data_IF_877868216263
#
_entry.id   IF_877868216263
#
_cell.length_a   1.000
_cell.length_b   1.000
_cell.length_c   1.000
_cell.angle_alpha   90.00
_cell.angle_beta   90.00
_cell.angle_gamma   90.00
#
_symmetry.space_group_name_H-M   'P 1'
#
loop_
_entity.id
_entity.type
_entity.pdbx_description
1 polymer ?
#
# COMPACT_ATOMS: atom_id res chain seq x y z
N UNK A 1 -6.39 11.62 2.56
CA UNK A 1 -5.25 11.60 0.94
C UNK A 1 -6.11 10.65 -0.33
N UNK A 2 -6.93 9.83 0.61
CA UNK A 2 -7.71 8.37 -0.11
C UNK A 2 -9.05 8.41 0.04
N UNK A 3 -9.55 9.93 -0.05
CA UNK A 3 -10.99 10.08 -0.39
C UNK A 3 -11.38 10.76 -1.68
N UNK A 4 -12.47 11.14 -2.00
CA UNK A 4 -13.33 11.75 -2.70
C UNK A 4 -13.30 12.95 -2.93
N UNK A 5 -13.18 13.72 -2.02
CA UNK A 5 -12.98 15.45 -1.65
C UNK A 5 -11.75 15.56 -1.64
N UNK A 6 -10.05 15.20 -1.50
CA UNK A 6 -9.63 15.20 -1.04
C UNK A 6 -8.03 14.33 -2.74
N UNK A 7 -8.77 15.32 -3.60
CA UNK A 7 -8.92 14.99 -5.46
C UNK A 7 -7.06 15.81 -5.59
N UNK A 8 -6.34 15.86 -6.81
CA UNK A 8 -5.08 16.40 -7.12
C UNK A 8 -4.82 17.53 -6.97
N UNK A 9 -6.43 18.64 -7.01
CA UNK A 9 -6.45 20.07 -6.95
C UNK A 9 -6.75 21.04 -5.92
N UNK A 10 -7.10 19.96 -4.68
CA UNK A 10 -7.38 20.53 -3.18
C UNK A 10 -6.71 20.12 -2.34
N UNK A 11 -5.43 19.10 -2.95
CA UNK A 11 -4.74 18.77 -1.49
C UNK A 11 -3.08 18.74 -1.82
N UNK A 12 -2.84 19.84 -0.81
CA UNK A 12 -1.25 20.30 -1.28
C UNK A 12 -0.34 19.25 -0.82
N UNK A 13 -0.31 17.82 -0.36
CA UNK A 13 0.09 16.43 -0.87
C UNK A 13 0.58 16.08 -2.06
N UNK A 14 -0.27 15.96 -2.91
CA UNK A 14 -0.29 15.64 -4.28
C UNK A 14 0.36 16.58 -5.19
N UNK A 15 1.10 16.07 -5.86
CA UNK A 15 2.28 16.36 -6.51
C UNK A 15 1.61 15.56 -8.06
N UNK A 16 1.55 14.62 -8.28
CA UNK A 16 1.07 14.49 -9.58
C UNK A 16 0.03 13.21 -9.30
N UNK A 17 -1.42 13.53 -9.53
CA UNK A 17 -2.41 12.38 -9.24
C UNK A 17 -2.63 12.09 -11.11
N UNK A 18 -4.02 10.89 -10.99
CA UNK A 18 -4.24 10.47 -12.09
C UNK A 18 -5.55 10.52 -11.73
N UNK A 19 -6.22 11.50 -12.21
CA UNK A 19 -7.51 11.99 -11.87
C UNK A 19 -8.76 11.35 -12.51
N UNK A 20 -9.57 10.98 -11.05
CA UNK A 20 -10.99 10.15 -11.90
C UNK A 20 -12.06 11.17 -11.10
N UNK A 21 -13.37 11.36 -11.82
CA UNK A 21 -14.15 11.71 -11.08
C UNK A 21 -15.61 11.18 -11.58
N UNK A 22 -15.94 9.64 -11.64
CA UNK A 22 -16.71 9.03 -11.91
C UNK A 22 -17.44 9.41 -13.10
N UNK A 23 -17.62 10.71 -13.71
CA UNK A 23 -18.42 11.02 -14.77
C UNK A 23 -17.77 11.11 -15.88
N UNK A 24 -16.90 11.76 -16.23
CA UNK A 24 -16.32 12.40 -17.07
C UNK A 24 -15.16 11.36 -17.48
N UNK A 25 -14.07 11.04 -16.39
CA UNK A 25 -12.74 10.27 -16.15
C UNK A 25 -13.49 8.97 -15.48
N UNK A 26 -13.56 7.96 -15.76
CA UNK A 26 -14.32 7.13 -15.74
C UNK A 26 -13.51 5.54 -15.93
N UNK A 27 -13.64 4.34 -15.54
CA UNK A 27 -13.58 3.20 -15.96
C UNK A 27 -13.15 2.06 -14.40
N UNK A 28 -13.12 0.94 -14.58
CA UNK A 28 -13.09 -0.11 -14.30
C UNK A 28 -11.82 -0.53 -13.90
N UNK A 29 -10.69 0.32 -13.88
CA UNK A 29 -9.21 0.10 -14.18
C UNK A 29 -8.65 1.49 -12.53
N UNK A 30 -7.25 1.71 -11.89
CA UNK A 30 -7.38 2.79 -11.28
C UNK A 30 -8.15 2.80 -10.10
N UNK A 31 -8.39 3.40 -9.23
CA UNK A 31 -8.71 3.71 -7.96
C UNK A 31 -10.26 2.73 -7.85
N UNK A 32 -11.15 2.23 -8.91
CA UNK A 32 -12.39 1.89 -8.71
C UNK A 32 -11.70 0.20 -8.88
N UNK A 33 -10.82 0.35 -9.87
CA UNK A 33 -10.18 -1.56 -9.63
C UNK A 33 -9.94 -1.91 -7.88
N UNK A 34 -8.63 -1.06 -7.25
CA UNK A 34 -7.86 -0.85 -5.97
C UNK A 34 -9.42 -1.12 -4.92
N UNK A 35 -10.35 -0.32 -4.62
CA UNK A 35 -11.99 -0.25 -3.91
C UNK A 35 -12.42 -1.70 -4.26
N UNK A 36 -13.00 -2.03 -5.60
CA UNK A 36 -13.84 -3.16 -5.91
C UNK A 36 -13.26 -4.45 -5.83
N UNK A 37 -11.98 -4.41 -6.14
CA UNK A 37 -10.98 -6.06 -5.83
C UNK A 37 -10.32 -5.79 -4.15
N UNK A 38 -10.59 -4.94 -3.52
CA UNK A 38 -10.82 -5.01 -1.78
C UNK A 38 -12.08 -5.39 -1.36
N UNK A 39 -12.71 -4.86 -2.16
CA UNK A 39 -14.27 -4.96 -1.43
C UNK A 39 -14.56 -6.74 -1.39
N UNK A 40 -15.33 -7.10 -0.42
CA UNK A 40 -16.08 -8.29 -0.77
C UNK A 40 -17.97 -8.73 0.18
N UNK A 41 -18.55 -9.10 -0.16
CA UNK A 41 -19.20 -9.56 0.56
C UNK A 41 -19.81 -9.28 2.33
N UNK A 42 -19.09 -9.35 2.82
CA UNK A 42 -19.02 -10.04 4.18
C UNK A 42 -17.93 -9.01 5.10
N UNK A 43 -16.89 -8.95 4.46
CA UNK A 43 -16.01 -8.13 5.69
C UNK A 43 -15.35 -6.42 5.39
N UNK A 44 -15.72 -6.60 4.33
CA UNK A 44 -15.38 -5.13 3.13
C UNK A 44 -16.46 -4.81 2.32
N UNK A 45 -17.46 -4.89 2.63
CA UNK A 45 -18.75 -4.34 1.76
C UNK A 45 -18.43 -2.86 1.03
N UNK A 46 -18.40 -2.88 0.15
CA UNK A 46 -18.14 -1.73 -0.86
C UNK A 46 -19.26 -0.86 -0.59
N UNK A 47 -20.54 -0.62 -0.46
CA UNK A 47 -21.56 -0.08 0.40
C UNK A 47 -21.35 0.61 1.39
N UNK A 48 -20.98 -0.22 2.56
CA UNK A 48 -20.53 0.31 3.86
C UNK A 48 -19.01 0.86 3.94
N UNK A 49 -18.16 0.89 3.18
CA UNK A 49 -16.95 0.97 3.50
C UNK A 49 -16.37 2.32 2.52
N UNK A 50 -16.81 2.12 1.16
CA UNK A 50 -16.28 3.23 -0.08
C UNK A 50 -17.50 3.66 -0.30
N UNK A 51 -18.67 3.19 -0.61
CA UNK A 51 -20.08 4.26 -1.03
C UNK A 51 -20.25 3.83 -2.75
N UNK A 52 -19.73 2.84 -3.36
CA UNK A 52 -20.01 2.05 -4.05
C UNK A 52 -21.31 0.92 -3.76
N UNK A 53 -22.13 0.95 -5.09
CA UNK A 53 -23.35 0.08 -4.75
C UNK A 53 -23.71 -0.18 -6.05
N UNK A 54 -22.59 -0.61 -7.18
CA UNK A 54 -22.93 -0.99 -8.59
C UNK A 54 -21.65 -2.00 -8.82
N UNK A 55 -22.00 -3.50 -9.21
CA UNK A 55 -20.97 -4.16 -9.59
C UNK A 55 -19.95 -4.31 -8.96
N UNK A 56 -20.06 -4.53 -7.54
CA UNK A 56 -19.55 -4.30 -6.34
C UNK A 56 -18.98 -5.55 -5.44
N UNK A 57 -17.71 -5.28 -4.84
CA UNK A 57 -17.44 -6.51 -4.55
C UNK A 57 -16.88 -7.33 -4.98
N UNK A 58 -16.05 -7.53 -5.81
CA UNK A 58 -15.39 -8.33 -6.76
C UNK A 58 -14.46 -9.04 -5.77
N UNK A 59 -13.96 -8.52 -5.11
CA UNK A 59 -12.80 -9.56 -3.96
C UNK A 59 -11.41 -9.83 -4.47
N UNK A 60 -10.51 -10.32 -3.64
CA UNK A 60 -8.95 -11.17 -4.46
C UNK A 60 -8.33 -10.34 -4.01
N UNK A 61 -8.37 -8.82 -4.01
CA UNK A 61 -6.82 -8.28 -3.48
C UNK A 61 -7.16 -7.95 -1.88
N UNK A 62 -5.70 -8.44 -0.76
CA UNK A 62 -6.17 -8.21 0.53
C UNK A 62 -4.26 -8.51 0.67
N UNK A 63 -3.51 -8.31 1.79
CA UNK A 63 -2.38 -8.51 2.54
C UNK A 63 -2.81 -9.38 3.02
N UNK A 64 -1.15 -9.74 3.27
CA UNK A 64 -0.80 -11.28 4.06
C UNK A 64 -0.63 -10.78 5.34
N UNK A 65 -0.90 -11.98 6.17
CA UNK A 65 -0.31 -12.09 7.03
C UNK A 65 1.12 -10.89 7.67
N UNK A 66 1.93 -11.15 7.13
CA UNK A 66 3.08 -10.52 7.42
C UNK A 66 3.06 -9.10 7.30
N UNK A 67 2.08 -8.27 6.60
CA UNK A 67 1.94 -7.43 6.37
C UNK A 67 1.62 -6.22 7.92
N UNK A 68 1.27 -7.59 8.73
CA UNK A 68 0.64 -6.63 10.16
C UNK A 68 2.23 -6.67 11.06
N UNK A 69 2.91 -7.46 10.66
CA UNK A 69 4.50 -7.24 11.30
C UNK A 69 4.94 -5.65 10.70
N UNK A 70 4.76 -5.26 9.69
CA UNK A 70 5.57 -4.00 8.79
C UNK A 70 4.62 -3.29 9.77
N UNK A 71 3.17 -3.35 10.29
CA UNK A 71 2.23 -2.45 11.29
C UNK A 71 2.54 -2.65 12.62
N UNK A 72 3.39 -3.94 13.01
CA UNK A 72 3.65 -3.61 14.56
C UNK A 72 3.80 -2.47 15.57
N UNK A 73 4.87 -1.57 14.84
CA UNK A 73 5.38 -0.35 15.56
C UNK A 73 4.20 0.38 15.87
N UNK A 74 3.02 0.44 15.27
CA UNK A 74 1.94 0.96 15.34
C UNK A 74 1.14 0.38 16.29
N UNK A 75 1.18 -0.92 16.55
CA UNK A 75 0.31 -1.73 17.35
C UNK A 75 0.78 -2.39 18.64
N UNK A 76 2.14 -2.33 18.94
CA UNK A 76 3.06 -2.69 20.07
C UNK A 76 2.45 -1.44 21.18
N UNK A 77 2.45 -0.43 20.55
CA UNK A 77 1.88 0.61 22.03
C UNK A 77 0.71 0.52 22.53
N UNK A 78 -0.28 -0.19 21.95
CA UNK A 78 -1.68 -0.46 22.15
C UNK A 78 -1.70 -2.04 22.92
N UNK A 79 -0.63 -2.85 22.50
CA UNK A 79 -0.39 -3.85 23.41
C UNK A 79 -1.89 -4.62 22.62
N UNK A 80 -1.74 -6.08 22.07
CA UNK A 80 -2.60 -6.71 21.14
C UNK A 80 -3.67 -6.56 21.38
N UNK A 81 -4.21 -5.68 21.17
CA UNK A 81 -5.62 -5.13 20.43
C UNK A 81 -5.74 -6.15 19.39
N UNK A 82 -6.61 -7.10 19.35
CA UNK A 82 -6.99 -8.20 18.51
C UNK A 82 -7.51 -7.02 17.12
N UNK A 83 -7.15 -6.98 16.01
CA UNK A 83 -7.93 -6.72 15.37
C UNK A 83 -9.35 -7.05 15.41
N UNK A 84 -9.98 -6.07 15.71
CA UNK A 84 -11.58 -6.70 16.34
C UNK A 84 -12.36 -6.93 15.14
N UNK A 85 -12.83 -8.35 15.01
CA UNK A 85 -13.21 -9.10 14.42
C UNK A 85 -14.67 -7.92 13.82
N UNK A 86 -14.54 -6.99 14.63
CA UNK A 86 -16.09 -6.58 14.34
C UNK A 86 -16.06 -5.32 14.26
N UNK A 87 -15.00 -4.18 14.44
CA UNK A 87 -15.24 -2.64 14.52
C UNK A 87 -14.18 -2.46 13.41
N UNK A 88 -14.85 -2.00 12.52
CA UNK A 88 -14.52 -1.24 10.86
C UNK A 88 -13.72 -0.68 11.29
N UNK A 89 -13.88 0.44 12.48
CA UNK A 89 -13.03 1.52 12.62
C UNK A 89 -12.15 1.26 13.56
N UNK A 90 -10.05 1.28 12.97
CA UNK A 90 -9.68 1.22 13.82
C UNK A 90 -9.43 2.64 14.59
N UNK A 91 -10.32 2.93 15.67
CA UNK A 91 -10.46 3.99 15.97
C UNK A 91 -9.68 4.36 17.36
N UNK A 92 -8.98 3.25 17.81
CA UNK A 92 -8.17 2.99 19.32
C UNK A 92 -6.78 2.78 18.47
N UNK A 93 -6.33 3.03 16.84
CA UNK A 93 -5.03 2.73 16.62
C UNK A 93 -4.60 4.08 16.64
N UNK A 94 -3.68 4.69 17.19
CA UNK A 94 -2.68 6.01 17.11
C UNK A 94 -2.35 6.70 16.03
N UNK A 95 -1.76 5.36 14.66
CA UNK A 95 -1.60 5.51 13.49
C UNK A 95 -2.53 5.34 12.64
N UNK A 96 -3.43 6.51 12.21
CA UNK A 96 -4.50 6.37 11.40
C UNK A 96 -3.91 6.01 10.17
N UNK A 97 -3.05 5.57 9.62
CA UNK A 97 -2.92 5.06 8.27
C UNK A 97 -3.48 3.74 8.19
N UNK A 98 -3.63 2.54 9.31
CA UNK A 98 -4.53 1.60 9.49
C UNK A 98 -5.48 1.43 8.91
N UNK A 99 -5.41 1.13 8.01
CA UNK A 99 -6.92 0.64 6.71
C UNK A 99 -7.16 -0.37 7.01
N UNK A 100 -6.98 -1.75 7.66
CA UNK A 100 -6.87 -3.15 7.58
C UNK A 100 -8.17 -3.63 8.75
N UNK A 101 -8.54 -5.16 8.09
CA UNK A 101 -9.36 -5.65 8.58
C UNK A 101 -9.21 -7.35 8.64
N UNK A 102 -9.12 -7.78 9.52
CA UNK A 102 -9.05 -9.34 9.27
C UNK A 102 -10.32 -9.80 8.64
N UNK A 103 -9.78 -10.64 7.74
CA UNK A 103 -11.39 -11.24 6.90
C UNK A 103 -11.84 -12.75 7.70
N UNK A 104 -12.21 -13.89 7.54
CA UNK A 104 -12.24 -15.27 7.82
C UNK A 104 -10.97 -15.86 8.48
N UNK A 105 -9.80 -15.26 8.26
CA UNK A 105 -8.72 -15.75 8.61
C UNK A 105 -7.90 -14.97 8.25
N UNK A 106 -6.83 -14.59 9.07
CA UNK A 106 -5.42 -13.58 8.67
C UNK A 106 -4.54 -14.26 7.74
N UNK A 107 -4.58 -16.15 7.86
CA UNK A 107 -3.97 -16.58 7.04
C UNK A 107 -4.89 -16.84 5.54
N UNK A 108 -3.76 -16.91 4.36
CA UNK A 108 -4.54 -17.19 3.22
C UNK A 108 -3.82 -18.99 3.24
N UNK A 109 -4.87 -20.01 3.01
CA UNK A 109 -4.51 -21.20 3.13
C UNK A 109 -4.42 -21.55 1.80
N UNK A 110 -4.11 -21.33 0.67
CA UNK A 110 -3.73 -21.66 -0.48
C UNK A 110 -3.31 -20.56 -1.37
N UNK A 111 -2.46 -20.42 -2.84
CA UNK A 111 -2.62 -19.05 -3.59
C UNK A 111 -4.13 -19.21 -4.41
N UNK A 112 -4.64 -20.39 -4.59
CA UNK A 112 -5.97 -20.34 -4.67
C UNK A 112 -7.73 -20.11 -4.02
N UNK A 113 -7.33 -19.73 -2.63
CA UNK A 113 -8.40 -19.73 -1.92
C UNK A 113 -9.18 -18.20 -1.72
N UNK A 114 -10.39 -18.83 -1.34
CA UNK A 114 -11.34 -17.55 -1.99
C UNK A 114 -10.64 -16.08 -1.04
N UNK A 115 -11.25 -15.18 -1.84
CA UNK A 115 -10.77 -13.78 -1.21
C UNK A 115 -11.04 -13.23 0.05
N UNK A 116 -12.07 -14.48 1.12
CA UNK A 116 -12.55 -14.03 2.50
C UNK A 116 -11.52 -14.28 2.95
N UNK A 117 -9.97 -15.16 2.96
CA UNK A 117 -8.96 -15.00 3.61
C UNK A 117 -7.91 -14.14 3.49
N UNK A 118 -7.20 -13.66 4.27
CA UNK A 118 -6.26 -12.86 4.40
C UNK A 118 -6.62 -11.68 5.02
N UNK A 119 -5.91 -10.40 4.87
CA UNK A 119 -5.87 -9.12 5.66
C UNK A 119 -6.40 -8.13 4.51
N UNK A 120 -7.86 -7.74 5.15
CA UNK A 120 -8.62 -7.07 4.05
C UNK A 120 -8.13 -5.83 4.32
N UNK A 121 -8.29 -4.65 3.26
CA UNK A 121 -7.48 -3.10 2.93
C UNK A 121 -8.59 -2.43 2.69
N UNK A 122 -8.72 -1.51 3.34
CA UNK A 122 -9.89 -0.67 2.73
C UNK A 122 -9.47 1.05 3.11
N UNK A 123 -8.57 1.32 2.33
CA UNK A 123 -7.74 2.74 2.33
C UNK A 123 -7.99 3.49 1.57
N UNK A 124 -8.89 3.28 0.11
CA UNK A 124 -9.31 4.15 -0.62
C UNK A 124 -10.78 3.75 -0.81
N UNK A 125 -11.32 4.91 -0.62
CA UNK A 125 -12.80 5.52 -0.48
C UNK A 125 -13.37 6.21 -1.56
N UNK A 126 -14.11 5.76 -2.36
CA UNK A 126 -14.98 6.57 -3.41
C UNK A 126 -16.11 7.80 -2.24
N UNK A 127 -15.73 7.82 -1.19
CA UNK A 127 -16.47 9.05 -0.27
C UNK A 127 -15.33 10.05 0.31
N UNK A 128 -16.39 11.26 0.87
CA UNK A 128 -15.92 12.20 1.09
C UNK A 128 -15.03 11.78 2.47
N UNK A 129 -14.01 12.69 2.77
CA UNK A 129 -13.50 12.31 4.02
C UNK A 129 -14.13 12.58 5.15
N UNK A 130 -15.36 13.10 5.02
CA UNK A 130 -16.75 13.08 5.89
C UNK A 130 -17.46 12.18 6.17
N UNK A 131 -17.38 11.36 4.71
CA UNK A 131 -18.15 10.16 5.09
C UNK A 131 -19.50 10.27 3.92
N UNK A 132 -19.87 11.56 3.43
CA UNK A 132 -20.49 11.91 2.50
C UNK A 132 -20.17 11.29 0.81
N UNK A 133 -21.48 11.27 0.18
CA UNK A 133 -20.56 10.59 -1.10
C UNK A 133 -20.62 12.38 -1.99
N UNK A 134 -19.61 12.39 -3.29
CA UNK A 134 -19.21 13.16 -3.78
C UNK A 134 -20.04 13.77 -4.03
N UNK A 135 -20.21 14.85 -5.04
CA UNK A 135 -21.53 15.73 -5.82
C UNK A 135 -20.93 15.06 -7.12
N UNK A 136 -19.83 14.22 -7.71
CA UNK A 136 -19.81 13.68 -8.70
C UNK A 136 -20.21 12.29 -8.90
N UNK A 137 -20.68 11.75 -7.88
CA UNK A 137 -21.00 10.75 -7.27
C UNK A 137 -21.76 9.62 -8.46
N UNK A 138 -20.75 8.16 -8.44
CA UNK A 138 -21.18 7.29 -9.24
C UNK A 138 -21.40 6.02 -8.75
N UNK A 139 -22.28 5.14 -8.81
CA UNK A 139 -22.98 3.84 -8.22
C UNK A 139 -21.85 2.82 -8.50
N UNK A 140 -20.94 3.09 -9.59
CA UNK A 140 -20.19 1.80 -10.56
C UNK A 140 -18.55 2.59 -10.34
N UNK A 141 -18.11 3.74 -10.34
CA UNK A 141 -16.63 3.84 -10.84
C UNK A 141 -16.58 5.42 -9.40
N UNK A 142 -15.27 4.96 -9.04
CA UNK A 142 -14.59 5.99 -7.77
C UNK A 142 -14.36 7.11 -8.62
N UNK A 143 -14.91 8.22 -7.77
CA UNK A 143 -14.09 9.80 -7.67
C UNK A 143 -12.90 10.04 -7.45
N UNK A 144 -12.22 9.43 -6.58
CA UNK A 144 -10.97 9.13 -6.10
C UNK A 144 -10.07 9.28 -6.85
N UNK A 145 -9.08 10.54 -6.62
CA UNK A 145 -7.42 10.17 -7.64
C UNK A 145 -6.75 9.34 -7.16
N UNK A 146 -5.55 8.60 -8.49
CA UNK A 146 -4.85 8.02 -7.76
C UNK A 146 -3.54 8.67 -7.77
N UNK A 147 -2.79 9.18 -6.23
CA UNK A 147 -1.69 9.37 -5.77
C UNK A 147 -0.87 8.75 -7.03
N UNK A 148 0.20 9.42 -8.19
CA UNK A 148 1.58 8.62 -8.70
C UNK A 148 2.46 9.47 -8.26
N UNK A 149 2.39 10.30 -7.73
CA UNK A 149 3.46 11.28 -6.76
C UNK A 149 2.89 12.49 -5.76
N UNK A 150 3.73 12.02 -4.99
CA UNK A 150 2.90 13.18 -3.46
C UNK A 150 3.91 13.14 -2.55
N UNK A 151 3.90 14.47 -1.57
CA UNK A 151 5.04 14.95 -1.02
C UNK A 151 5.40 14.28 0.44
N UNK A 152 4.78 12.87 0.75
CA UNK A 152 5.31 11.56 1.53
C UNK A 152 6.59 10.74 0.95
N UNK A 153 6.38 10.58 -0.19
CA UNK A 153 7.44 10.00 -0.81
C UNK A 153 8.99 11.30 -1.21
N UNK A 154 8.46 12.27 -1.30
CA UNK A 154 9.83 13.40 -1.11
C UNK A 154 10.38 13.16 -0.12
N UNK A 155 9.59 13.29 0.83
CA UNK A 155 10.17 13.26 2.59
C UNK A 155 11.08 12.09 2.41
N UNK A 156 10.54 10.43 2.07
CA UNK A 156 11.07 9.25 2.72
C UNK A 156 12.29 9.19 1.38
N UNK A 157 12.16 9.49 0.41
CA UNK A 157 13.69 9.75 -0.70
C UNK A 157 14.39 10.27 -0.24
N UNK A 158 14.12 11.68 0.54
CA UNK A 158 15.21 12.36 0.81
C UNK A 158 15.67 11.53 2.16
N UNK A 159 14.64 10.90 3.07
CA UNK A 159 15.15 10.75 4.50
C UNK A 159 15.62 9.56 4.42
N UNK A 160 15.75 8.23 3.35
CA UNK A 160 16.76 7.36 2.90
C UNK A 160 18.05 7.71 2.16
N UNK A 161 17.89 8.76 1.53
CA UNK A 161 19.62 9.32 0.76
C UNK A 161 20.38 10.25 2.20
N UNK A 162 19.88 10.70 2.63
CA UNK A 162 20.41 11.12 3.87
C UNK A 162 21.13 9.89 4.75
N UNK A 163 20.27 9.10 5.66
CA UNK A 163 20.48 7.75 6.16
C UNK A 163 22.07 7.28 5.32
N UNK A 164 21.31 7.13 3.67
CA UNK A 164 22.60 6.19 3.18
C UNK A 164 23.79 6.99 2.80
N UNK A 165 23.98 8.25 3.06
CA UNK A 165 25.41 9.33 2.94
C UNK A 165 25.72 8.95 4.14
N UNK A 166 24.97 8.97 5.16
CA UNK A 166 25.50 8.89 6.80
C UNK A 166 25.94 10.24 7.40
N UNK A 167 26.45 10.15 8.54
CA UNK A 167 26.91 11.07 8.97
C UNK A 167 25.80 11.23 10.32
N UNK A 168 26.17 12.06 11.55
CA UNK A 168 25.46 12.16 12.53
C UNK A 168 23.99 13.15 11.99
N UNK A 169 24.52 14.63 11.67
CA UNK A 169 23.63 15.32 11.33
C UNK A 169 22.80 15.32 10.10
N UNK A 170 23.18 14.04 9.39
CA UNK A 170 22.08 13.32 8.03
C UNK A 170 20.90 12.50 8.61
N UNK A 171 21.87 11.47 9.76
CA UNK A 171 20.93 10.99 10.10
C UNK A 171 19.68 11.01 11.50
N UNK A 172 20.30 12.47 11.90
CA UNK A 172 18.98 13.83 12.27
C UNK A 172 18.24 14.19 11.10
N UNK A 173 18.81 14.97 10.27
CA UNK A 173 17.71 15.27 9.17
C UNK A 173 16.79 14.19 8.90
N UNK A 174 17.53 12.60 8.51
CA UNK A 174 16.74 11.73 7.86
C UNK A 174 15.20 11.28 9.08
N UNK A 175 15.72 11.47 10.42
CA UNK A 175 14.46 11.09 11.64
C UNK A 175 13.87 12.65 11.42
N UNK A 176 14.52 13.42 10.97
CA UNK A 176 13.26 14.65 11.01
C UNK A 176 11.68 14.48 10.04
N UNK A 177 12.68 14.04 8.65
CA UNK A 177 11.63 14.11 7.79
C UNK A 177 10.39 12.95 7.56
N UNK A 178 11.19 11.78 8.66
CA UNK A 178 10.43 10.58 9.25
C UNK A 178 9.34 10.96 9.56
N UNK A 179 9.67 11.54 10.81
CA UNK A 179 9.38 12.32 11.96
C UNK A 179 7.67 13.21 11.29
N UNK A 180 8.14 14.24 10.63
CA UNK A 180 7.50 14.94 9.55
C UNK A 180 5.54 14.35 9.17
N UNK A 181 6.22 12.86 8.61
CA UNK A 181 5.24 12.17 8.09
C UNK A 181 4.75 11.18 9.40
N UNK A 182 5.06 10.96 10.25
CA UNK A 182 4.41 10.24 11.74
C UNK A 182 3.89 11.09 12.40
N UNK A 183 4.07 12.70 12.83
CA UNK A 183 3.18 13.72 13.13
C UNK A 183 1.90 13.71 12.18
N UNK A 184 2.10 13.44 10.75
CA UNK A 184 0.60 14.15 10.05
C UNK A 184 -0.12 12.02 10.68
N UNK A 185 0.61 11.09 10.13
CA UNK A 185 -0.66 10.00 10.90
C UNK A 185 -0.93 10.00 12.27
N UNK A 186 -0.01 10.06 13.06
CA UNK A 186 -1.14 10.72 14.45
C UNK A 186 -1.10 11.45 15.29
N UNK A 187 -1.14 12.58 13.81
CA UNK A 187 -2.20 14.09 14.75
C UNK A 187 -1.50 14.25 16.07
N UNK A 188 -0.08 13.98 16.08
CA UNK A 188 0.92 14.57 17.22
C UNK A 188 2.14 13.59 17.18
N UNK A 189 2.81 14.05 18.01
CA UNK A 189 4.43 13.10 18.13
C UNK A 189 4.35 12.16 18.84
N UNK A 190 3.61 11.67 19.22
CA UNK A 190 3.81 10.30 20.26
C UNK A 190 4.82 9.19 19.22
N UNK A 191 4.12 9.26 18.13
CA UNK A 191 4.42 8.54 17.01
C UNK A 191 6.20 8.67 16.43
N UNK A 192 7.09 9.73 17.19
CA UNK A 192 8.10 10.07 16.47
C UNK A 192 9.31 9.38 16.81
N UNK A 193 10.45 8.82 15.80
CA UNK A 193 11.50 8.40 16.43
C UNK A 193 12.79 9.17 16.67
N UNK A 194 13.84 8.79 16.98
CA UNK A 194 14.72 9.65 17.18
C UNK A 194 16.05 8.86 15.97
N UNK A 195 17.20 9.76 15.97
CA UNK A 195 17.99 8.93 14.81
C UNK A 195 18.40 7.87 15.47
N UNK A 196 18.69 7.61 16.48
CA UNK A 196 19.23 6.24 17.18
C UNK A 196 17.99 4.53 16.78
N UNK A 197 16.74 5.31 16.69
CA UNK A 197 15.96 4.13 16.00
C UNK A 197 15.66 4.22 14.40
N UNK A 198 16.29 4.97 14.04
CA UNK A 198 16.66 4.78 12.25
C UNK A 198 17.56 3.65 12.08
N UNK A 199 16.81 2.90 10.87
CA UNK A 199 17.56 2.34 10.34
C UNK A 199 17.18 1.57 8.48
N UNK A 200 17.64 0.72 7.69
CA UNK A 200 16.90 0.65 6.70
C UNK A 200 15.57 -0.13 6.50
N UNK A 201 16.41 -1.25 7.77
CA UNK A 201 14.85 -2.06 8.01
C UNK A 201 13.45 -1.02 8.45
N UNK A 202 13.96 -0.41 9.21
CA UNK A 202 12.85 0.73 9.85
C UNK A 202 12.17 1.56 8.63
N UNK A 203 13.26 1.73 7.72
CA UNK A 203 12.95 2.81 6.55
C UNK A 203 12.14 1.76 5.74
N UNK A 204 12.62 0.72 4.78
CA UNK A 204 11.73 0.31 4.32
C UNK A 204 10.07 -0.14 5.20
N UNK A 205 10.54 -0.84 6.61
CA UNK A 205 8.56 -0.74 6.98
C UNK A 205 8.03 0.55 7.33
N UNK A 206 8.36 1.81 7.15
CA UNK A 206 7.82 3.03 6.91
C UNK A 206 7.32 3.35 6.00
N UNK A 207 7.96 3.10 5.02
CA UNK A 207 7.77 3.31 3.54
C UNK A 207 6.26 1.76 3.14
N UNK A 208 6.16 0.82 4.17
CA UNK A 208 5.38 0.11 4.14
C UNK A 208 4.34 0.35 4.29
N UNK A 209 4.13 1.51 5.72
CA UNK A 209 2.60 1.96 6.15
C UNK A 209 2.23 2.91 5.91
N UNK A 210 3.22 3.65 5.02
CA UNK A 210 2.90 4.87 3.93
C UNK A 210 2.23 4.48 3.10
N UNK A 211 2.98 3.97 2.24
CA UNK A 211 2.49 3.40 0.79
C UNK A 211 1.72 2.12 -0.01
N UNK A 212 1.56 1.47 1.30
CA UNK A 212 0.87 0.45 0.73
C UNK A 212 -0.18 0.67 -0.14
N UNK A 213 -0.81 -0.47 -1.19
CA UNK A 213 -1.67 -0.02 -1.89
C UNK A 213 -1.42 1.20 -3.02
N UNK A 214 -0.48 1.86 -3.37
CA UNK A 214 0.35 2.79 -3.90
C UNK A 214 1.18 2.44 -5.15
N UNK A 215 1.18 1.18 -5.25
CA UNK A 215 2.03 0.67 -6.36
C UNK A 215 3.73 0.68 -5.62
N UNK A 216 4.15 1.32 -4.84
CA UNK A 216 5.55 0.97 -4.76
C UNK A 216 6.12 -0.45 -4.42
N UNK A 217 4.75 -0.96 -3.19
CA UNK A 217 5.94 -2.29 -2.61
C UNK A 217 7.26 -2.97 -3.12
N UNK A 218 6.61 -3.55 -4.17
CA UNK A 218 7.80 -4.03 -5.31
C UNK A 218 9.07 -3.41 -5.44
N UNK A 219 9.39 -2.27 -6.01
CA UNK A 219 10.30 -1.20 -5.92
C UNK A 219 10.91 -0.87 -5.11
N UNK A 220 10.33 -0.86 -3.80
CA UNK A 220 10.61 -0.58 -2.52
C UNK A 220 11.82 -1.91 -2.24
N UNK A 221 10.89 -3.29 -2.07
CA UNK A 221 11.66 -4.61 -1.96
C UNK A 221 12.71 -4.93 -2.63
N UNK A 222 12.75 -4.11 -4.09
CA UNK A 222 13.56 -4.74 -5.16
C UNK A 222 15.18 -3.42 -4.82
N UNK A 223 14.71 -2.54 -4.34
CA UNK A 223 15.71 -1.49 -4.16
C UNK A 223 16.43 -1.53 -3.09
N UNK A 224 15.75 -2.14 -1.85
CA UNK A 224 16.28 -2.69 -0.61
C UNK A 224 17.19 -4.24 -0.51
N UNK A 225 17.38 -4.60 -1.71
CA UNK A 225 17.83 -6.44 -1.96
C UNK A 225 16.14 -7.73 -1.07
N UNK A 226 15.19 -6.93 -0.40
CA UNK A 226 14.40 -7.80 0.08
C UNK A 226 13.10 -8.65 -1.05
N UNK A 227 12.76 -7.93 -2.11
CA UNK A 227 12.28 -8.82 -3.35
C UNK A 227 12.46 -10.18 -3.44
N UNK A 228 13.72 -10.64 -3.79
CA UNK A 228 14.05 -11.65 -3.92
C UNK A 228 15.11 -12.64 -3.06
N UNK A 229 15.63 -13.42 -2.96
CA UNK A 229 16.08 -14.21 -1.80
C UNK A 229 15.30 -14.50 -0.51
N UNK A 230 15.91 -15.32 0.09
CA UNK A 230 15.51 -15.83 1.24
C UNK A 230 15.11 -15.02 2.65
N UNK A 231 16.05 -13.24 2.63
CA UNK A 231 16.15 -12.83 3.88
C UNK A 231 14.84 -12.29 4.45
N UNK A 232 13.93 -12.10 3.31
CA UNK A 232 12.83 -11.18 3.56
C UNK A 232 11.66 -12.23 3.05
N UNK A 233 10.84 -12.70 3.93
CA UNK A 233 9.81 -14.03 3.66
C UNK A 233 8.30 -13.18 3.49
N UNK A 234 7.41 -13.73 2.82
CA UNK A 234 6.04 -13.61 3.00
C UNK A 234 5.09 -14.83 2.25
N UNK A 235 4.33 -14.75 2.75
CA UNK A 235 3.04 -16.07 3.02
C UNK A 235 2.86 -16.19 1.23
N UNK A 236 3.04 -17.30 0.61
CA UNK A 236 3.20 -17.73 -0.83
C UNK A 236 4.17 -17.15 -1.64
N UNK A 237 5.29 -16.39 -0.88
CA UNK A 237 6.97 -16.17 -2.19
C UNK A 237 6.97 -17.16 -2.59
N UNK A 238 7.63 -17.31 -4.03
CA UNK A 238 7.94 -18.35 -4.36
C UNK A 238 7.33 -19.30 -4.55
N UNK A 239 5.61 -19.88 -4.28
CA UNK A 239 4.86 -20.61 -3.74
C UNK A 239 4.48 -21.76 -2.90
N UNK A 240 5.58 -21.60 -1.62
CA UNK A 240 5.49 -21.87 -0.59
C UNK A 240 4.79 -21.22 0.70
N UNK A 241 3.84 -22.35 1.36
CA UNK A 241 2.77 -21.36 2.66
C UNK A 241 3.72 -20.36 3.27
N UNK A 242 4.94 -20.79 3.63
CA UNK A 242 5.78 -19.60 4.82
C UNK A 242 7.04 -18.77 4.13
N UNK A 243 6.52 -18.99 2.13
CA UNK A 243 7.35 -18.21 1.90
C UNK A 243 8.65 -19.33 1.90
N UNK A 244 9.33 -19.29 0.50
CA UNK A 244 10.93 -19.69 0.35
C UNK A 244 11.82 -18.27 -1.02
N UNK A 245 12.73 -19.01 -0.87
CA UNK A 245 13.85 -18.16 -1.32
C UNK A 245 13.77 -18.27 -2.87
N UNK A 246 13.45 -17.07 -3.55
CA UNK A 246 13.26 -16.64 -5.13
C UNK A 246 14.93 -16.23 -5.94
N UNK A 247 15.02 -16.89 -6.76
CA UNK A 247 15.76 -16.59 -7.94
C UNK A 247 16.15 -15.00 -7.77
N UNK A 248 17.46 -14.33 -8.01
CA UNK A 248 17.38 -13.03 -8.29
C UNK A 248 16.75 -12.02 -9.47
N UNK A 249 16.86 -13.44 -10.72
CA UNK A 249 16.41 -12.69 -11.67
C UNK A 249 15.10 -12.09 -11.87
N UNK A 250 14.13 -12.45 -11.08
CA UNK A 250 12.76 -11.77 -11.11
C UNK A 250 12.93 -10.58 -10.06
N UNK A 251 13.76 -10.10 -9.99
CA UNK A 251 14.05 -8.41 -9.80
C UNK A 251 13.67 -7.83 -10.72
N UNK A 252 14.13 -8.30 -11.95
CA UNK A 252 13.53 -7.44 -13.54
C UNK A 252 12.70 -8.14 -13.98
N UNK A 253 11.84 -7.70 -14.76
CA UNK A 253 10.58 -8.27 -15.23
C UNK A 253 10.93 -8.89 -16.55
N UNK A 254 10.52 -9.89 -17.28
CA UNK A 254 10.78 -10.40 -18.77
C UNK A 254 10.41 -9.66 -19.47
N UNK A 255 11.26 -9.08 -20.89
CA UNK A 255 11.14 -8.62 -22.11
C UNK A 255 9.63 -9.30 -22.90
N UNK A 256 8.68 -8.37 -22.91
CA UNK A 256 7.62 -9.39 -23.42
C UNK A 256 7.85 -9.80 -24.96
N UNK A 257 7.11 -11.07 -25.14
CA UNK A 257 7.61 -11.80 -26.57
C UNK A 257 7.49 -11.24 -27.82
N UNK A 258 6.17 -10.33 -27.51
CA UNK A 258 6.01 -9.69 -28.93
C UNK A 258 6.97 -8.70 -28.85
N UNK A 259 7.72 -8.24 -28.60
CA UNK A 259 8.44 -6.60 -28.72
C UNK A 259 9.72 -7.27 -28.73
N UNK A 260 10.06 -8.81 -28.22
CA UNK A 260 11.14 -9.65 -28.96
C UNK A 260 11.48 -9.88 -30.11
N UNK A 261 9.84 -10.36 -30.76
CA UNK A 261 9.74 -10.78 -31.73
C UNK A 261 9.59 -9.89 -33.02
N UNK A 262 9.34 -8.29 -32.48
CA UNK A 262 9.09 -7.23 -33.14
C UNK A 262 10.19 -6.24 -33.35
N UNK A 263 11.04 -6.25 -32.73
CA UNK A 263 12.53 -5.49 -32.19
C UNK A 263 13.95 -6.33 -33.05
N UNK A 264 14.61 -6.42 -33.53
CA UNK A 264 15.55 -7.08 -33.79
C UNK A 264 16.81 -6.69 -33.29
N UNK A 265 16.34 -5.73 -32.55
CA UNK A 265 17.59 -5.24 -31.87
C UNK A 265 18.08 -6.27 -30.24
N UNK A 266 16.82 -6.78 -30.00
CA UNK A 266 16.98 -7.84 -28.85
C UNK A 266 17.39 -9.03 -29.67
N UNK A 267 17.94 -9.09 -30.76
CA UNK A 267 18.35 -10.29 -31.39
C UNK A 267 17.86 -11.58 -30.91
N UNK A 268 16.29 -11.21 -30.52
CA UNK A 268 15.48 -12.70 -29.30
C UNK A 268 15.92 -13.00 -28.41
N UNK A 269 16.66 -12.34 -27.57
CA UNK A 269 17.58 -12.21 -26.14
C UNK A 269 16.55 -11.53 -25.09
N UNK A 270 16.50 -12.43 -24.13
CA UNK A 270 15.25 -11.92 -22.79
C UNK A 270 16.27 -11.10 -21.75
N UNK A 271 15.84 -10.98 -20.78
CA UNK A 271 16.46 -10.28 -19.70
C UNK A 271 17.65 -12.03 -18.98
N UNK A 272 18.65 -12.08 -18.01
CA UNK A 272 18.85 -12.90 -17.82
C UNK A 272 17.86 -14.07 -17.14
N UNK A 273 18.34 -14.89 -17.01
CA UNK A 273 17.06 -15.95 -16.37
C UNK A 273 15.86 -16.27 -16.56
N UNK A 274 15.37 -15.75 -18.00
CA UNK A 274 13.69 -15.82 -18.97
C UNK A 274 14.20 -15.82 -20.39
#
# INVERSE_FOLDING_TARGET
NFSADNDGRNNPEMIFAWEQDGTYVQGYVGTTFIIESSSDAQYIRAEDFHGLTSNTNWNGNRARVQFLDVMVDTMATYGNVPIPSDDPTFSQCPDRRVFLRTKKAKDIPSPSASGDYGIGVYKFTARNSDGTLPATYNTAYACTDFPVFRLAEAYMMRAEALFRTGGAANVEAAAADINRIRERAYGNTDGNITAAGLSLDFLIDERGREFYYEAQRRTDLVRFGKFTGGSYLWQWKGGAFNGTSTSGHLDIFPIPGDELAANPNYNGQNNPGY
#
